data_IF_792582568102
#
_entry.id   IF_792582568102
#
_cell.length_a   1.000
_cell.length_b   1.000
_cell.length_c   1.000
_cell.angle_alpha   90.00
_cell.angle_beta   90.00
_cell.angle_gamma   90.00
#
_symmetry.space_group_name_H-M   'P 1'
#
loop_
_entity.id
_entity.type
_entity.pdbx_description
1 polymer ?
#
# COMPACT_ATOMS: atom_id res chain seq x y z
N UNK A 1 -3.55 20.63 -15.09
CA UNK A 1 -2.30 20.11 -14.53
C UNK A 1 -1.77 19.14 -15.55
N UNK A 2 -0.37 18.61 -14.89
CA UNK A 2 0.44 17.60 -16.25
C UNK A 2 -0.38 16.50 -16.02
N UNK A 3 -0.62 15.49 -16.95
CA UNK A 3 -1.34 14.18 -16.74
C UNK A 3 -0.35 13.75 -16.28
N UNK A 4 0.70 13.69 -17.41
CA UNK A 4 1.87 12.41 -17.23
C UNK A 4 3.23 13.37 -16.32
N UNK A 5 3.47 11.78 -16.18
CA UNK A 5 5.65 12.43 -15.25
C UNK A 5 6.63 11.95 -15.75
N UNK A 6 7.23 13.31 -16.71
CA UNK A 6 8.16 13.35 -17.29
C UNK A 6 9.74 13.66 -17.12
N UNK A 7 9.76 13.23 -15.75
CA UNK A 7 10.94 13.74 -15.00
C UNK A 7 12.41 12.45 -15.11
N UNK A 8 13.04 12.66 -14.84
CA UNK A 8 14.55 11.46 -14.51
C UNK A 8 13.82 10.20 -14.17
N UNK A 9 14.75 9.25 -14.74
CA UNK A 9 14.84 7.46 -14.29
C UNK A 9 15.72 7.15 -14.32
N UNK A 10 16.85 6.67 -13.60
CA UNK A 10 18.06 6.62 -13.84
C UNK A 10 18.02 4.37 -13.57
N UNK A 11 17.76 4.55 -14.82
CA UNK A 11 17.74 2.00 -14.72
C UNK A 11 19.33 1.78 -14.15
N UNK A 12 18.49 1.19 -12.38
CA UNK A 12 19.06 0.58 -12.10
C UNK A 12 19.75 -1.21 -12.51
N UNK A 13 18.52 -1.79 -12.48
CA UNK A 13 18.44 -2.99 -13.44
C UNK A 13 16.79 -3.08 -13.94
N UNK A 14 16.24 -4.77 -14.48
CA UNK A 14 15.32 -4.49 -15.19
C UNK A 14 14.03 -4.43 -14.56
N UNK A 15 14.46 -4.12 -13.38
CA UNK A 15 12.65 -4.17 -12.47
C UNK A 15 12.68 -2.71 -11.40
N UNK A 16 14.28 -2.27 -11.58
CA UNK A 16 14.43 -1.30 -10.60
C UNK A 16 14.60 0.53 -11.01
N UNK A 17 13.71 1.56 -10.70
CA UNK A 17 14.07 2.91 -11.49
C UNK A 17 14.21 3.41 -10.10
N UNK A 18 15.65 4.17 -10.36
CA UNK A 18 15.68 5.56 -9.29
C UNK A 18 15.35 7.00 -9.79
N UNK A 19 14.69 7.70 -8.99
CA UNK A 19 14.39 9.31 -9.47
C UNK A 19 15.60 9.90 -8.66
N UNK A 20 16.65 9.97 -9.28
CA UNK A 20 17.70 10.76 -8.54
C UNK A 20 17.52 11.94 -7.56
N UNK A 21 17.69 11.83 -6.90
CA UNK A 21 18.49 13.30 -5.48
C UNK A 21 17.95 14.22 -6.20
N UNK A 22 19.21 14.33 -7.30
CA UNK A 22 19.09 15.74 -7.69
C UNK A 22 18.35 15.96 -8.51
N UNK A 23 17.16 15.18 -8.76
CA UNK A 23 15.70 15.62 -9.69
C UNK A 23 15.10 17.37 -8.70
N UNK A 24 15.40 17.01 -7.55
CA UNK A 24 14.78 18.59 -6.76
C UNK A 24 15.97 18.16 -5.26
N UNK A 25 16.18 19.91 -5.35
CA UNK A 25 17.22 20.14 -4.26
C UNK A 25 16.69 20.29 -3.30
N UNK A 26 15.33 20.04 -2.61
CA UNK A 26 14.32 19.72 -1.36
C UNK A 26 14.65 17.73 -0.94
N UNK A 27 14.78 17.56 -2.26
CA UNK A 27 14.47 15.75 -1.52
C UNK A 27 15.93 15.83 -0.69
N UNK A 28 15.63 14.47 0.27
CA UNK A 28 16.77 14.34 1.06
C UNK A 28 17.56 12.84 1.10
N UNK A 29 16.62 11.87 0.25
CA UNK A 29 17.15 10.60 -0.44
C UNK A 29 16.38 10.61 -1.47
N UNK A 30 17.24 9.67 -2.75
CA UNK A 30 16.59 9.52 -4.06
C UNK A 30 15.07 8.38 -3.59
N UNK A 31 14.17 8.51 -4.89
CA UNK A 31 12.91 7.89 -5.31
C UNK A 31 13.53 6.53 -5.72
N UNK A 32 12.91 5.23 -5.47
CA UNK A 32 13.46 3.52 -6.30
C UNK A 32 12.07 3.12 -6.17
N UNK A 33 11.41 3.01 -7.27
CA UNK A 33 10.38 2.54 -8.29
C UNK A 33 10.30 1.08 -8.81
N UNK A 34 9.84 0.54 -7.79
CA UNK A 34 10.11 -1.35 -8.53
C UNK A 34 9.05 -1.47 -9.85
N UNK A 35 9.07 -1.44 -10.99
CA UNK A 35 8.34 -1.80 -11.89
C UNK A 35 9.39 -2.49 -13.11
N UNK A 36 8.45 -3.06 -14.15
CA UNK A 36 9.20 -3.88 -15.35
C UNK A 36 9.28 -2.79 -16.27
N UNK A 37 10.12 -2.03 -17.33
CA UNK A 37 9.69 -1.50 -18.72
C UNK A 37 8.93 -1.18 -19.22
N UNK A 38 8.00 -2.64 -18.97
CA UNK A 38 6.69 -2.11 -19.58
C UNK A 38 5.57 -1.51 -18.85
N UNK A 39 5.52 -1.79 -17.18
CA UNK A 39 4.68 -1.44 -16.44
C UNK A 39 4.74 0.25 -16.40
N UNK A 40 6.25 0.27 -16.55
CA UNK A 40 6.76 1.86 -16.46
C UNK A 40 6.05 2.89 -17.04
N UNK A 41 6.08 2.91 -18.55
CA UNK A 41 5.10 3.12 -19.44
C UNK A 41 3.63 3.54 -18.91
N UNK A 42 3.06 2.88 -18.23
CA UNK A 42 1.61 2.84 -17.14
C UNK A 42 1.93 4.47 -16.45
N UNK A 43 2.96 3.64 -15.62
CA UNK A 43 3.09 4.75 -14.28
C UNK A 43 2.91 6.07 -14.79
N UNK A 44 4.04 6.11 -15.81
CA UNK A 44 4.13 7.69 -16.30
C UNK A 44 3.28 7.75 -16.54
N UNK A 45 2.25 7.73 -16.83
CA UNK A 45 0.93 8.09 -17.57
C UNK A 45 0.22 9.02 -16.15
N UNK A 46 0.78 9.04 -15.12
CA UNK A 46 -0.37 10.03 -13.72
C UNK A 46 0.94 10.60 -13.32
N UNK A 47 0.65 11.59 -12.17
CA UNK A 47 1.84 12.01 -11.37
C UNK A 47 2.56 11.18 -10.25
N UNK A 48 2.24 10.18 -9.86
CA UNK A 48 2.57 9.30 -8.87
C UNK A 48 4.18 9.02 -8.88
N UNK A 49 4.59 9.04 -9.56
CA UNK A 49 6.37 9.55 -9.32
C UNK A 49 6.76 10.79 -8.85
N UNK A 50 5.89 12.22 -8.66
CA UNK A 50 5.74 13.10 -8.07
C UNK A 50 6.05 12.97 -7.02
N UNK A 51 4.86 12.23 -6.57
CA UNK A 51 4.45 11.80 -5.02
C UNK A 51 5.90 10.98 -4.42
N UNK A 52 6.36 10.04 -5.04
CA UNK A 52 7.86 9.64 -4.65
C UNK A 52 8.41 10.74 -4.54
N UNK A 53 9.06 11.42 -5.43
CA UNK A 53 10.10 12.44 -4.96
C UNK A 53 9.57 13.27 -4.19
N UNK A 54 8.40 13.80 -3.67
CA UNK A 54 7.81 14.71 -2.78
C UNK A 54 7.64 14.13 -1.75
N UNK A 55 7.79 12.66 -1.34
CA UNK A 55 7.82 11.85 -0.11
C UNK A 55 9.27 11.86 0.48
N UNK A 56 10.39 11.54 -0.61
CA UNK A 56 11.39 12.04 -0.64
C UNK A 56 12.22 13.54 0.32
N UNK A 57 11.29 14.42 0.55
CA UNK A 57 11.62 15.12 1.21
C UNK A 57 11.60 15.30 2.82
N UNK A 58 10.66 14.18 3.11
CA UNK A 58 10.30 13.92 4.69
C UNK A 58 11.55 14.32 5.51
N UNK A 59 11.55 15.02 6.37
CA UNK A 59 11.87 14.84 7.84
C UNK A 59 12.20 13.31 8.35
N UNK A 60 13.45 13.17 8.23
CA UNK A 60 14.15 11.55 8.88
C UNK A 60 13.61 10.61 7.82
N UNK A 61 13.37 10.67 6.83
CA UNK A 61 13.29 9.48 5.99
C UNK A 61 14.80 9.08 5.66
N UNK A 62 14.06 7.46 5.45
CA UNK A 62 15.83 6.73 5.51
C UNK A 62 15.76 6.09 4.55
N UNK A 63 17.24 5.75 4.00
CA UNK A 63 17.32 5.64 2.27
C UNK A 63 16.32 5.79 1.10
N UNK A 64 15.16 5.14 0.67
CA UNK A 64 14.75 5.74 -0.01
C UNK A 64 13.21 6.30 -0.31
N UNK A 65 13.01 6.48 -0.99
CA UNK A 65 11.30 6.76 -0.85
C UNK A 65 10.49 5.86 -1.57
N UNK A 66 9.84 4.58 -1.55
CA UNK A 66 9.76 3.49 -2.55
C UNK A 66 8.78 3.63 -3.19
N UNK A 67 8.16 3.07 -4.00
CA UNK A 67 7.41 2.65 -4.67
C UNK A 67 7.13 1.32 -5.58
N UNK A 68 5.96 0.37 -5.23
CA UNK A 68 5.55 -1.25 -5.57
C UNK A 68 5.22 -0.87 -7.39
N UNK A 69 5.35 -2.14 -7.79
CA UNK A 69 4.70 -2.41 -9.24
C UNK A 69 3.33 -1.44 -9.52
N UNK A 70 2.64 -1.31 -8.42
CA UNK A 70 1.07 -1.20 -8.11
C UNK A 70 0.96 0.34 -8.32
N UNK A 71 1.97 1.29 -7.88
CA UNK A 71 2.16 2.55 -7.50
C UNK A 71 0.80 3.27 -8.72
N UNK A 72 -0.09 4.28 -7.75
CA UNK A 72 -0.43 4.73 -8.84
C UNK A 72 -0.73 6.00 -7.68
N UNK A 73 -1.51 7.20 -8.24
CA UNK A 73 -1.80 8.67 -7.96
C UNK A 73 -2.82 8.14 -6.82
N UNK A 74 -2.29 8.93 -5.24
CA UNK A 74 -2.70 8.89 -3.69
C UNK A 74 -2.93 10.36 -3.94
N UNK A 75 -2.78 10.50 -2.34
CA UNK A 75 -3.38 11.76 -1.57
C UNK A 75 -1.76 12.15 -0.37
N UNK A 76 -1.31 12.56 -1.19
CA UNK A 76 0.31 13.25 -0.92
C UNK A 76 1.18 12.23 -1.01
N UNK A 77 1.08 10.72 -0.71
CA UNK A 77 1.68 9.77 -1.13
C UNK A 77 1.13 9.11 -1.94
N UNK A 78 1.80 8.37 -2.99
CA UNK A 78 1.03 7.53 -3.68
C UNK A 78 0.73 6.23 -3.23
N UNK A 79 -0.27 5.83 -3.68
CA UNK A 79 -1.00 3.95 -3.18
C UNK A 79 0.30 3.43 -3.86
N UNK A 80 0.56 2.32 -2.67
CA UNK A 80 1.66 1.20 -2.77
C UNK A 80 3.06 2.14 -2.79
N UNK A 81 3.04 3.42 -2.31
CA UNK A 81 4.72 3.76 -1.43
C UNK A 81 4.53 3.20 0.18
N UNK A 82 5.95 3.23 0.04
CA UNK A 82 6.77 2.40 1.36
C UNK A 82 7.82 4.02 1.88
N UNK A 83 7.22 4.45 2.76
CA UNK A 83 8.79 5.28 3.38
C UNK A 83 8.88 4.85 5.04
N UNK A 84 10.02 4.73 5.28
CA UNK A 84 10.38 4.46 6.66
C UNK A 84 11.18 5.93 6.63
N UNK A 85 10.73 6.62 8.21
CA UNK A 85 11.36 7.38 8.76
C UNK A 85 11.79 7.01 10.09
N UNK A 86 12.88 7.96 10.95
CA UNK A 86 13.16 7.93 12.22
C UNK A 86 12.47 8.10 13.24
N UNK A 87 13.04 7.71 14.45
CA UNK A 87 11.91 8.32 15.57
C UNK A 87 12.26 9.94 16.24
N UNK A 88 13.36 10.03 15.90
CA UNK A 88 14.50 10.94 16.75
C UNK A 88 13.96 12.39 15.95
N UNK A 89 13.66 12.43 14.67
CA UNK A 89 13.69 13.27 13.72
C UNK A 89 12.69 13.22 12.40
N UNK A 90 11.96 12.23 12.77
CA UNK A 90 10.95 11.85 11.59
C UNK A 90 9.66 12.37 12.02
N UNK A 91 9.21 12.25 10.81
CA UNK A 91 7.69 12.92 10.98
C UNK A 91 6.63 11.30 10.63
N UNK A 92 5.06 11.84 10.93
CA UNK A 92 4.19 10.66 10.49
C UNK A 92 3.22 11.59 9.86
N UNK A 93 2.74 11.11 8.50
CA UNK A 93 1.81 11.48 7.75
C UNK A 93 0.67 10.95 7.23
N UNK A 94 -1.01 11.13 7.76
CA UNK A 94 -2.10 10.26 7.73
C UNK A 94 -1.97 10.18 6.31
N UNK A 95 -1.54 10.63 5.15
CA UNK A 95 -1.78 10.38 3.87
C UNK A 95 -0.52 9.56 3.36
N UNK A 96 0.16 9.34 3.95
CA UNK A 96 1.44 8.13 3.67
C UNK A 96 0.90 6.62 5.26
N UNK A 97 -0.77 6.82 4.96
CA UNK A 97 -0.87 5.59 5.85
C UNK A 97 -2.66 5.60 4.99
N UNK A 98 -3.07 6.22 4.68
CA UNK A 98 -4.18 5.88 3.73
C UNK A 98 -5.59 6.37 5.13
N UNK A 99 -6.89 6.48 3.89
CA UNK A 99 -7.78 7.09 4.53
C UNK A 99 -8.40 5.85 5.31
N UNK A 100 -8.87 4.64 4.69
CA UNK A 100 -8.96 3.40 5.16
C UNK A 100 -7.95 2.21 5.74
N UNK A 101 -7.95 3.11 7.35
CA UNK A 101 -6.33 2.62 8.08
C UNK A 101 -7.17 1.24 8.26
N UNK A 102 -6.02 0.25 7.84
CA UNK A 102 -6.01 -1.16 8.49
C UNK A 102 -6.89 -2.30 7.31
N UNK A 103 -6.95 -1.18 6.09
CA UNK A 103 -7.46 -1.86 5.19
C UNK A 103 -6.30 -3.09 4.56
N UNK A 104 -7.11 -4.42 3.93
CA UNK A 104 -6.78 -5.29 3.97
C UNK A 104 -7.59 -6.54 3.24
N UNK A 105 -6.57 -7.71 2.45
CA UNK A 105 -7.41 -8.58 2.00
C UNK A 105 -8.28 -9.78 2.40
N UNK A 106 -9.36 -9.33 2.20
CA UNK A 106 -10.39 -10.63 2.11
C UNK A 106 -10.12 -11.75 2.87
N UNK A 107 -9.14 -12.39 2.39
CA UNK A 107 -8.06 -13.63 3.23
C UNK A 107 -7.42 -13.27 4.44
N UNK A 108 -7.32 -12.09 4.90
CA UNK A 108 -6.64 -11.44 6.32
C UNK A 108 -7.45 -12.53 7.64
N UNK A 109 -6.54 -12.50 8.22
CA UNK A 109 -7.51 -13.61 9.69
C UNK A 109 -7.82 -12.39 10.69
N UNK A 110 -9.13 -12.60 11.11
CA UNK A 110 -9.37 -11.86 12.09
C UNK A 110 -9.29 -12.77 13.48
N UNK A 111 -9.01 -11.94 14.51
CA UNK A 111 -8.80 -13.01 15.55
C UNK A 111 -9.99 -12.65 16.87
N UNK A 112 -10.89 -13.94 16.51
CA UNK A 112 -12.16 -13.93 17.71
C UNK A 112 -12.26 -14.05 18.70
N UNK A 113 -13.19 -13.77 19.49
CA UNK A 113 -12.89 -13.90 21.30
C UNK A 113 -12.94 -15.07 21.75
N UNK A 114 -13.31 -15.95 21.07
CA UNK A 114 -12.94 -17.30 21.59
C UNK A 114 -11.81 -18.01 21.56
N UNK A 115 -10.47 -17.25 20.60
CA UNK A 115 -9.32 -17.60 20.62
C UNK A 115 -8.53 -18.23 19.07
N UNK A 116 -9.73 -18.52 18.25
CA UNK A 116 -9.84 -18.83 17.05
C UNK A 116 -9.44 -17.91 15.94
N UNK A 117 -9.04 -17.93 14.79
CA UNK A 117 -9.70 -16.92 13.77
C UNK A 117 -10.09 -17.01 12.46
N UNK A 118 -11.00 -16.17 11.97
CA UNK A 118 -12.04 -16.00 10.77
C UNK A 118 -11.03 -15.28 9.76
N UNK A 119 -11.44 -15.83 8.23
CA UNK A 119 -11.04 -14.97 7.82
C UNK A 119 -11.96 -13.83 7.18
N UNK A 120 -11.24 -12.63 7.29
CA UNK A 120 -12.37 -10.97 6.63
C UNK A 120 -13.61 -11.75 6.16
N UNK A 121 -13.23 -12.79 5.14
CA UNK A 121 -14.89 -12.43 4.01
C UNK A 121 -15.30 -13.68 4.74
N UNK A 122 -15.21 -14.89 5.58
CA UNK A 122 -15.81 -15.82 6.40
C UNK A 122 -16.82 -14.64 7.40
N UNK A 123 -16.76 -13.57 7.63
CA UNK A 123 -17.81 -12.89 8.45
C UNK A 123 -19.32 -11.33 7.40
N UNK A 124 -19.06 -12.10 5.76
CA UNK A 124 -19.68 -11.52 5.18
C UNK A 124 -21.05 -11.82 5.73
N UNK A 125 -21.37 -13.05 6.18
CA UNK A 125 -23.17 -13.48 6.54
C UNK A 125 -23.04 -13.44 7.91
N UNK A 126 -22.41 -13.07 8.56
CA UNK A 126 -22.38 -13.86 10.15
C UNK A 126 -21.84 -11.97 11.17
N UNK A 127 -21.39 -11.06 10.31
CA UNK A 127 -20.86 -9.66 11.12
C UNK A 127 -21.59 -8.79 11.82
N UNK A 128 -23.31 -9.28 11.35
CA UNK A 128 -23.77 -8.62 12.61
C UNK A 128 -23.91 -9.22 14.05
N UNK A 129 -24.01 -10.67 13.96
CA UNK A 129 -24.28 -11.16 15.27
C UNK A 129 -22.83 -11.52 16.04
N UNK A 130 -21.57 -11.37 15.24
CA UNK A 130 -20.04 -11.58 15.97
C UNK A 130 -19.74 -10.28 16.37
N UNK A 131 -18.59 -10.89 17.11
CA UNK A 131 -17.49 -9.99 17.26
C UNK A 131 -16.34 -10.61 17.47
N UNK A 132 -15.32 -9.01 17.42
CA UNK A 132 -14.27 -9.41 17.24
C UNK A 132 -12.79 -8.74 18.65
N UNK A 133 -11.62 -9.63 18.14
CA UNK A 133 -10.89 -8.82 19.28
C UNK A 133 -10.38 -7.90 19.04
N UNK A 134 -9.92 -6.33 19.40
CA UNK A 134 -9.55 -5.26 19.60
C UNK A 134 -8.58 -5.48 20.89
N UNK A 135 -7.28 -4.62 20.20
CA UNK A 135 -6.52 -4.47 21.25
C UNK A 135 -6.63 -3.23 21.85
N UNK A 136 -6.98 -2.66 23.20
CA UNK A 136 -7.00 -1.48 23.96
C UNK A 136 -5.90 -1.19 24.62
N UNK A 137 -5.49 0.12 23.89
CA UNK A 137 -4.30 0.59 24.82
C UNK A 137 -4.45 1.49 26.29
N UNK A 138 -5.60 1.56 26.55
CA UNK A 138 -5.65 2.22 27.74
C UNK A 138 -5.65 0.71 28.94
N UNK A 139 -6.23 -0.08 28.42
CA UNK A 139 -6.28 -1.29 29.08
C UNK A 139 -5.12 -2.42 29.11
N UNK A 140 -4.80 -2.28 28.19
CA UNK A 140 -3.35 -3.26 27.94
C UNK A 140 -4.05 -4.48 27.58
N UNK A 141 -5.22 -4.59 27.01
CA UNK A 141 -5.59 -5.88 27.05
C UNK A 141 -6.51 -5.82 25.85
N UNK A 142 -7.09 -7.69 25.41
CA UNK A 142 -7.82 -7.90 24.20
C UNK A 142 -9.19 -7.53 24.61
N UNK A 143 -10.13 -6.88 23.99
CA UNK A 143 -11.06 -6.40 24.06
C UNK A 143 -12.45 -7.08 23.34
N UNK A 144 -13.74 -7.50 23.45
CA UNK A 144 -14.48 -7.76 22.24
C UNK A 144 -15.31 -6.78 22.03
N UNK A 145 -15.62 -6.46 20.59
CA UNK A 145 -15.69 -5.47 19.98
C UNK A 145 -16.91 -5.84 18.72
N UNK A 146 -17.64 -5.30 18.83
CA UNK A 146 -19.13 -5.33 17.56
C UNK A 146 -18.50 -4.88 16.34
N UNK A 147 -18.85 -5.27 15.50
CA UNK A 147 -18.83 -5.06 14.18
C UNK A 147 -19.65 -4.27 14.03
N UNK A 148 -19.57 -3.06 13.57
CA UNK A 148 -20.84 -1.50 13.11
C UNK A 148 -20.99 -2.18 11.23
N UNK A 149 -20.31 -2.07 10.76
CA UNK A 149 -20.47 -1.99 9.54
C UNK A 149 -19.53 -3.07 8.67
N UNK A 150 -20.07 -3.75 7.65
CA UNK A 150 -19.05 -4.62 6.68
C UNK A 150 -19.60 -4.06 5.32
N UNK A 151 -17.67 -3.71 4.79
CA UNK A 151 -17.86 -3.32 3.53
C UNK A 151 -16.90 -4.16 2.64
N UNK A 152 -18.02 -4.04 1.02
CA UNK A 152 -17.40 -5.68 -0.02
C UNK A 152 -17.45 -4.51 -1.29
N UNK A 153 -16.26 -4.64 -2.00
CA UNK A 153 -16.47 -4.16 -3.21
C UNK A 153 -16.24 -5.07 -3.71
N UNK A 154 -16.81 -5.35 -5.23
CA UNK A 154 -16.75 -6.32 -6.22
C UNK A 154 -15.93 -5.89 -6.96
N UNK A 155 -14.91 -6.43 -7.70
CA UNK A 155 -13.85 -6.33 -9.30
C UNK A 155 -14.67 -5.65 -9.81
N UNK A 156 -14.17 -4.22 -10.29
CA UNK A 156 -15.07 -3.60 -11.97
C UNK A 156 -14.10 -4.23 -12.37
N UNK A 157 -12.89 -5.21 -13.10
CA UNK A 157 -12.45 -5.77 -13.85
C UNK A 157 -12.25 -7.11 -13.64
N UNK A 158 -12.03 -8.10 -14.57
CA UNK A 158 -11.99 -9.49 -14.69
C UNK A 158 -10.71 -9.83 -13.66
N UNK A 159 -10.94 -11.42 -13.15
CA UNK A 159 -10.34 -11.47 -12.09
C UNK A 159 -9.31 -12.38 -12.51
N UNK A 160 -8.44 -13.33 -13.02
CA UNK A 160 -7.95 -13.73 -13.41
C UNK A 160 -7.23 -14.96 -12.30
N UNK A 161 -7.28 -16.35 -12.61
CA UNK A 161 -6.78 -17.53 -11.80
C UNK A 161 -5.61 -18.19 -12.46
N UNK A 162 -4.53 -17.82 -12.13
CA UNK A 162 -3.21 -18.35 -12.19
C UNK A 162 -2.99 -19.78 -11.58
N UNK A 163 -3.04 -21.26 -12.30
CA UNK A 163 -2.69 -22.48 -11.23
C UNK A 163 -2.01 -22.81 -12.40
N UNK A 164 -0.22 -23.38 -11.57
CA UNK A 164 0.55 -23.50 -12.03
C UNK A 164 0.01 -25.04 -12.31
N UNK A 165 1.06 -25.80 -13.27
CA UNK A 165 1.28 -27.39 -13.20
C UNK A 165 1.13 -27.97 -11.70
N UNK A 166 2.14 -27.74 -10.64
CA UNK A 166 2.55 -27.67 -9.16
C UNK A 166 1.23 -27.77 -8.62
N UNK A 167 0.46 -27.19 -8.62
CA UNK A 167 -1.00 -26.73 -7.89
C UNK A 167 -1.02 -25.45 -7.05
N UNK A 168 0.16 -24.60 -7.73
CA UNK A 168 0.13 -23.08 -6.91
C UNK A 168 -0.70 -22.07 -7.59
N UNK A 169 -1.84 -21.32 -7.24
CA UNK A 169 -2.65 -20.37 -7.34
C UNK A 169 -2.64 -19.43 -7.52
N UNK A 170 -2.15 -18.51 -8.21
CA UNK A 170 -2.37 -16.81 -7.81
C UNK A 170 -3.36 -16.26 -8.37
N UNK A 171 -4.16 -15.38 -7.94
CA UNK A 171 -6.05 -14.59 -8.46
C UNK A 171 -4.99 -13.05 -8.55
N UNK A 172 -5.09 -12.69 -9.55
CA UNK A 172 -4.84 -11.25 -9.79
C UNK A 172 -5.90 -10.64 -11.02
N UNK A 173 -6.23 -8.67 -10.55
CA UNK A 173 -6.88 -8.34 -11.31
C UNK A 173 -6.13 -8.13 -12.39
N UNK A 174 -6.96 -7.89 -13.78
CA UNK A 174 -6.37 -7.24 -14.95
C UNK A 174 -4.81 -6.04 -15.06
N UNK A 175 -5.49 -5.33 -13.85
CA UNK A 175 -4.81 -4.06 -13.61
C UNK A 175 -3.51 -4.34 -12.71
#
# INVERSE_FOLDING_TARGET
MKESWDGPLNKIDDYRWEIPKSYNSGMRVPGLIYASSNLLEKIRQDQALEQVANVAFLPGIVGHSLAMPDIHWGYGFCVGGVAATTLDNGIISPGGIGFDINCLSSDALILHPLGYTLKIKEFEKIWLEEKISCFDFEKEDLINSKIINFFKKFPDNEVYKITTKTGKTITATED
#
